data_IF_347653239127
#
_entry.id   IF_347653239127
#
_cell.length_a   1.000
_cell.length_b   1.000
_cell.length_c   1.000
_cell.angle_alpha   90.00
_cell.angle_beta   90.00
_cell.angle_gamma   90.00
#
_symmetry.space_group_name_H-M   'P 1'
#
loop_
_entity.id
_entity.type
_entity.pdbx_description
1 polymer ?
#
# COMPACT_ATOMS: atom_id res chain seq x y z
N UNK A 1 20.23 -20.50 -23.43
CA UNK A 1 19.38 -19.58 -22.28
C UNK A 1 19.36 -20.23 -20.73
N UNK A 2 20.19 -19.96 -20.03
CA UNK A 2 20.09 -20.52 -18.61
C UNK A 2 18.54 -20.19 -18.03
N UNK A 3 17.76 -20.70 -18.24
CA UNK A 3 16.26 -20.66 -17.26
C UNK A 3 16.63 -19.94 -16.10
N UNK A 4 15.74 -18.70 -15.90
CA UNK A 4 15.83 -18.20 -14.23
C UNK A 4 15.60 -19.02 -13.58
N UNK A 5 15.83 -19.62 -12.34
CA UNK A 5 15.47 -20.41 -11.61
C UNK A 5 14.53 -19.40 -10.55
N UNK A 6 13.40 -19.31 -10.74
CA UNK A 6 12.43 -18.32 -10.19
C UNK A 6 12.01 -19.25 -9.33
N UNK A 7 13.06 -19.58 -8.33
CA UNK A 7 12.80 -20.17 -7.16
C UNK A 7 12.25 -18.74 -5.96
N UNK A 8 11.00 -18.11 -6.70
CA UNK A 8 10.13 -16.95 -5.50
C UNK A 8 9.50 -18.08 -4.57
N UNK A 9 10.44 -17.78 -3.89
CA UNK A 9 9.80 -19.14 -2.55
C UNK A 9 8.14 -19.15 -2.41
N UNK A 10 7.58 -20.03 -2.77
CA UNK A 10 6.23 -20.41 -2.63
C UNK A 10 5.42 -19.44 -1.17
N UNK A 11 6.35 -20.36 -0.49
CA UNK A 11 5.87 -19.59 1.09
C UNK A 11 6.04 -18.13 1.67
N UNK A 12 7.17 -17.12 1.05
CA UNK A 12 7.48 -16.03 0.71
C UNK A 12 6.12 -15.32 0.09
N UNK A 13 5.57 -15.45 -1.27
CA UNK A 13 4.29 -14.69 -1.78
C UNK A 13 3.17 -14.91 -1.36
N UNK A 14 2.66 -16.50 -0.93
CA UNK A 14 1.81 -16.40 -0.09
C UNK A 14 1.90 -15.51 1.39
N UNK A 15 2.86 -15.67 2.20
CA UNK A 15 3.18 -14.28 2.84
C UNK A 15 2.60 -12.95 2.85
N UNK A 16 3.16 -12.83 1.58
CA UNK A 16 3.19 -11.12 1.33
C UNK A 16 1.80 -10.80 0.96
N UNK A 17 0.88 -11.80 -0.30
CA UNK A 17 -0.04 -11.76 -0.23
C UNK A 17 -1.19 -11.55 1.27
N UNK A 18 -0.96 -12.46 2.00
CA UNK A 18 -1.58 -12.52 3.24
C UNK A 18 -1.83 -11.37 3.72
N UNK A 19 -0.39 -10.84 4.33
CA UNK A 19 0.12 -9.99 5.18
C UNK A 19 -0.49 -8.17 4.14
N UNK A 20 -0.17 -7.99 2.95
CA UNK A 20 -1.13 -7.44 2.10
C UNK A 20 -2.33 -6.83 2.42
N UNK A 21 -3.12 -7.79 2.39
CA UNK A 21 -4.42 -7.67 2.37
C UNK A 21 -4.86 -7.40 4.10
N UNK A 22 -4.11 -8.46 5.01
CA UNK A 22 -4.70 -7.91 6.58
C UNK A 22 -4.06 -6.63 6.69
N UNK A 23 -2.79 -5.94 6.40
CA UNK A 23 -2.08 -4.76 7.06
C UNK A 23 -3.29 -3.71 6.04
N UNK A 24 -3.24 -3.53 4.95
CA UNK A 24 -4.23 -3.38 3.92
C UNK A 24 -5.84 -2.59 4.99
N UNK A 25 -6.82 -3.62 5.40
CA UNK A 25 -7.51 -3.87 6.18
C UNK A 25 -7.40 -3.25 7.16
N UNK A 26 -6.45 -3.74 8.26
CA UNK A 26 -6.17 -3.23 9.46
C UNK A 26 -5.81 -1.53 9.33
N UNK A 27 -5.08 -1.30 8.86
CA UNK A 27 -4.61 0.55 8.72
C UNK A 27 -5.76 1.33 7.95
N UNK A 28 -6.73 0.33 6.84
CA UNK A 28 -7.61 1.14 6.21
C UNK A 28 -8.64 1.91 7.65
N UNK A 29 -9.21 0.00 7.94
CA UNK A 29 -10.03 0.22 9.29
C UNK A 29 -9.95 1.55 10.68
N UNK A 30 -8.46 1.34 11.23
CA UNK A 30 -7.92 2.23 12.18
C UNK A 30 -7.74 3.83 11.53
N UNK A 31 -7.19 3.95 10.91
CA UNK A 31 -7.34 5.70 10.33
C UNK A 31 -8.41 6.09 10.32
N UNK A 32 -9.56 4.81 9.38
CA UNK A 32 -10.51 5.82 9.26
C UNK A 32 -11.91 5.64 10.38
N UNK A 33 -11.40 4.95 11.55
CA UNK A 33 -12.07 5.23 13.04
C UNK A 33 -11.46 6.51 13.61
N UNK A 34 -10.08 6.90 13.38
CA UNK A 34 -9.17 7.93 13.69
C UNK A 34 -10.13 9.41 13.26
N UNK A 35 -9.85 9.28 11.66
CA UNK A 35 -10.90 10.48 11.24
C UNK A 35 -12.28 10.90 11.60
N UNK A 36 -13.26 9.61 11.53
CA UNK A 36 -14.15 9.05 12.11
C UNK A 36 -14.43 10.16 13.54
N UNK A 37 -13.50 9.73 14.38
CA UNK A 37 -13.38 10.34 15.20
C UNK A 37 -13.21 12.25 15.61
N UNK A 38 -12.45 12.16 14.71
CA UNK A 38 -12.18 13.53 14.42
C UNK A 38 -13.20 14.39 14.03
N UNK A 39 -13.99 13.87 13.16
CA UNK A 39 -14.83 14.45 12.62
C UNK A 39 -16.01 14.76 13.32
N UNK A 40 -16.29 13.62 14.21
CA UNK A 40 -17.79 13.53 15.09
C UNK A 40 -17.23 15.09 16.62
N UNK A 41 -15.94 15.11 16.44
CA UNK A 41 -15.71 15.71 17.61
C UNK A 41 -15.28 17.41 17.75
N UNK A 42 -14.89 17.01 16.14
CA UNK A 42 -14.81 19.23 15.64
C UNK A 42 -16.46 19.36 14.92
N UNK A 43 -17.30 18.81 14.89
CA UNK A 43 -18.71 18.84 13.72
C UNK A 43 -18.11 19.31 12.37
N UNK A 44 -17.55 18.34 11.90
CA UNK A 44 -17.15 18.66 10.12
C UNK A 44 -18.19 17.74 9.53
N UNK A 45 -18.75 18.87 8.27
CA UNK A 45 -19.63 18.28 7.49
C UNK A 45 -18.84 17.55 7.00
N UNK A 46 -19.64 15.99 6.26
CA UNK A 46 -19.44 14.81 5.80
C UNK A 46 -18.64 15.33 4.12
N UNK A 47 -19.05 16.51 3.58
CA UNK A 47 -18.21 16.69 2.31
C UNK A 47 -16.56 16.71 1.97
N UNK A 48 -16.71 16.72 3.49
CA UNK A 48 -14.97 16.85 3.22
C UNK A 48 -14.28 15.21 3.26
N UNK A 49 -15.14 14.37 4.02
CA UNK A 49 -14.51 12.90 3.88
C UNK A 49 -13.90 12.00 3.06
N UNK A 50 -14.28 12.50 1.63
CA UNK A 50 -14.18 12.08 0.67
C UNK A 50 -12.43 12.12 0.34
N UNK A 51 -12.32 13.38 0.59
CA UNK A 51 -10.62 14.02 0.44
C UNK A 51 -9.82 13.22 1.86
N UNK A 52 -10.16 13.53 3.06
CA UNK A 52 -9.40 12.14 4.33
C UNK A 52 -9.68 10.70 3.89
N UNK A 53 -10.94 10.36 2.86
CA UNK A 53 -10.03 9.02 2.31
C UNK A 53 -9.03 8.84 1.65
N UNK A 54 -8.68 9.41 0.58
CA UNK A 54 -7.52 9.34 -0.13
C UNK A 54 -6.17 9.38 0.77
N UNK A 55 -6.23 10.48 1.75
CA UNK A 55 -5.14 10.56 2.95
C UNK A 55 -4.78 9.46 3.68
N UNK A 56 -5.92 8.83 4.19
CA UNK A 56 -6.15 7.63 5.10
C UNK A 56 -5.61 6.15 4.22
N UNK A 57 -6.28 6.37 2.62
CA UNK A 57 -5.53 5.37 1.75
C UNK A 57 -4.17 5.20 1.58
N UNK A 58 -3.70 6.30 1.16
CA UNK A 58 -2.27 6.96 0.85
C UNK A 58 -0.72 6.57 2.38
N UNK A 59 -1.62 6.63 3.42
CA UNK A 59 -0.96 6.40 4.71
C UNK A 59 -1.07 4.94 4.43
N UNK A 60 -1.77 4.33 4.74
CA UNK A 60 -2.27 2.57 4.89
C UNK A 60 -1.50 2.16 3.80
N UNK A 61 -1.11 2.49 2.56
CA UNK A 61 -0.78 1.80 1.41
C UNK A 61 0.82 2.25 1.79
N UNK A 62 1.41 3.31 2.43
CA UNK A 62 2.33 3.45 2.39
C UNK A 62 2.99 2.73 3.61
N UNK A 63 2.67 2.42 4.35
CA UNK A 63 2.76 1.48 5.89
C UNK A 63 2.96 -0.29 5.32
N UNK A 64 1.18 -0.37 4.71
CA UNK A 64 1.80 -1.99 4.10
C UNK A 64 2.84 -2.19 3.52
N UNK A 65 2.81 -1.64 2.09
CA UNK A 65 3.96 -1.41 1.35
C UNK A 65 5.28 -1.60 2.46
N UNK A 66 5.74 -0.83 3.45
CA UNK A 66 6.85 -0.54 4.12
C UNK A 66 7.20 -2.16 5.23
N UNK A 67 5.81 -2.65 5.48
CA UNK A 67 6.14 -4.03 6.01
C UNK A 67 6.28 -4.99 5.26
N UNK A 68 5.32 -4.96 3.86
CA UNK A 68 5.76 -6.43 2.98
C UNK A 68 6.66 -6.33 2.61
N UNK A 69 7.34 -4.99 1.76
CA UNK A 69 8.46 -5.48 1.45
C UNK A 69 9.70 -5.70 1.90
N UNK A 70 9.92 -5.60 3.13
CA UNK A 70 10.99 -5.90 4.04
C UNK A 70 11.25 -7.15 4.19
N UNK A 71 10.43 -8.33 3.96
CA UNK A 71 11.13 -9.23 3.46
C UNK A 71 11.30 -9.76 2.01
N UNK A 72 12.03 -8.65 1.28
CA UNK A 72 12.27 -8.98 -0.15
C UNK A 72 14.03 -8.54 0.28
N UNK A 73 14.47 -8.94 -0.77
CA UNK A 73 16.07 -8.19 -0.91
C UNK A 73 16.29 -7.32 -2.07
N UNK A 74 15.40 -7.08 -2.85
CA UNK A 74 15.64 -6.55 -4.51
C UNK A 74 14.20 -6.29 -4.86
N UNK A 75 14.46 -5.08 -5.89
CA UNK A 75 12.76 -4.52 -6.49
C UNK A 75 11.74 -3.89 -5.17
N UNK A 76 12.09 -3.19 -4.24
CA UNK A 76 11.28 -2.90 -3.17
C UNK A 76 10.73 -2.01 -3.60
N UNK A 77 10.69 -0.96 -5.09
CA UNK A 77 9.69 -0.31 -5.46
C UNK A 77 8.63 -1.22 -6.04
N UNK A 78 8.94 -2.29 -6.90
CA UNK A 78 7.79 -3.12 -7.58
C UNK A 78 7.06 -3.90 -6.38
N UNK A 79 7.49 -4.47 -5.62
CA UNK A 79 6.89 -5.11 -4.54
C UNK A 79 6.10 -4.19 -3.48
N UNK A 80 6.46 -3.11 -3.58
CA UNK A 80 5.83 -2.05 -2.57
C UNK A 80 4.19 -1.33 -3.42
N UNK A 81 4.64 -1.04 -4.68
CA UNK A 81 3.40 -0.97 -5.51
C UNK A 81 2.68 -2.09 -5.75
N UNK A 82 2.78 -3.77 -6.03
CA UNK A 82 1.81 -4.88 -6.01
C UNK A 82 1.39 -4.64 -4.41
N UNK A 83 1.86 -4.12 -2.95
CA UNK A 83 1.16 -4.21 -2.23
C UNK A 83 0.06 -3.50 -2.04
N UNK A 84 -0.11 -2.48 -2.63
CA UNK A 84 -1.22 -1.73 -2.80
C UNK A 84 -2.59 -1.95 -3.47
N UNK A 85 -2.34 -3.29 -4.08
CA UNK A 85 -3.45 -3.90 -5.40
C UNK A 85 -5.11 -4.02 -4.19
N UNK A 86 -4.60 -4.86 -2.72
CA UNK A 86 -6.18 -4.74 -2.24
C UNK A 86 -6.80 -2.99 -1.74
N UNK A 87 -5.80 -2.25 -1.59
CA UNK A 87 -6.44 -1.09 -1.37
C UNK A 87 -7.24 -0.34 -2.83
N UNK A 88 -6.68 -0.59 -3.80
CA UNK A 88 -6.65 -0.19 -5.18
C UNK A 88 -8.23 -0.44 -5.36
N UNK A 89 -8.51 -2.36 -5.63
CA UNK A 89 -9.66 -3.07 -5.23
C UNK A 89 -10.66 -2.26 -4.20
N UNK A 90 -10.93 -1.93 -2.79
CA UNK A 90 -11.20 -1.22 -2.06
C UNK A 90 -11.55 0.57 -2.74
N UNK A 91 -11.11 0.97 -3.27
CA UNK A 91 -11.20 2.00 -3.62
C UNK A 91 -11.94 2.19 -5.50
N UNK A 92 -11.74 1.06 -5.85
CA UNK A 92 -12.80 0.97 -6.94
C UNK A 92 -14.11 0.20 -6.90
N UNK A 93 -14.01 -0.39 -5.35
CA UNK A 93 -15.47 -0.79 -4.54
C UNK A 93 -16.09 0.96 -4.28
N UNK A 94 -15.28 1.71 -3.39
CA UNK A 94 -16.01 2.51 -2.81
C UNK A 94 -16.49 3.60 -4.31
N UNK A 95 -15.63 3.48 -5.39
CA UNK A 95 -16.12 4.57 -6.58
C UNK A 95 -17.57 4.25 -6.79
N UNK A 96 -17.86 2.77 -7.17
CA UNK A 96 -19.08 1.95 -7.70
C UNK A 96 -20.12 2.68 -6.36
N UNK A 97 -20.15 2.21 -5.14
CA UNK A 97 -21.11 1.88 -4.26
C UNK A 97 -21.27 3.26 -3.77
N UNK A 98 -20.51 3.87 -3.56
CA UNK A 98 -20.16 5.28 -2.95
C UNK A 98 -20.38 6.77 -3.41
N UNK A 99 -20.69 6.34 -5.25
CA UNK A 99 -20.63 7.84 -6.12
C UNK A 99 -19.52 8.63 -5.89
N UNK A 100 -18.00 8.15 -5.35
CA UNK A 100 -16.94 8.82 -5.46
C UNK A 100 -16.75 9.68 -7.10
N UNK A 101 -15.96 10.79 -7.01
CA UNK A 101 -16.00 11.34 -7.91
C UNK A 101 -15.05 10.94 -8.59
N UNK A 102 -14.75 10.18 -10.45
CA UNK A 102 -14.09 10.06 -10.82
C UNK A 102 -12.50 10.35 -10.57
N UNK A 103 -12.27 11.43 -11.01
CA UNK A 103 -10.92 12.22 -10.92
C UNK A 103 -10.50 12.08 -9.20
N UNK A 104 -10.71 11.79 -8.35
CA UNK A 104 -10.46 11.50 -7.19
C UNK A 104 -10.01 10.26 -6.83
N UNK A 105 -10.71 9.16 -7.29
CA UNK A 105 -10.50 7.73 -7.59
C UNK A 105 -8.86 7.39 -8.53
N UNK A 106 -8.44 8.42 -9.27
CA UNK A 106 -7.09 8.44 -10.32
C UNK A 106 -6.56 9.13 -9.32
N UNK A 107 -6.49 10.02 -8.64
CA UNK A 107 -5.88 10.75 -7.84
C UNK A 107 -5.65 9.71 -6.60
N UNK A 108 -6.34 9.42 -5.79
CA UNK A 108 -5.64 8.07 -4.55
C UNK A 108 -4.97 7.06 -5.61
N UNK A 109 -5.64 6.52 -6.77
CA UNK A 109 -4.53 5.39 -7.42
C UNK A 109 -3.04 5.76 -7.37
N UNK A 110 -2.67 6.79 -8.43
CA UNK A 110 -1.68 7.64 -8.59
C UNK A 110 -0.72 7.35 -7.27
N UNK A 111 -1.15 8.27 -6.28
CA UNK A 111 -0.25 8.38 -5.22
C UNK A 111 -0.20 7.67 -4.22
N UNK A 112 -1.61 6.56 -4.01
CA UNK A 112 -0.85 5.15 -3.49
C UNK A 112 0.29 4.38 -3.98
N UNK A 113 0.26 4.21 -5.54
CA UNK A 113 1.32 3.51 -6.00
C UNK A 113 2.49 4.11 -6.25
N UNK A 114 2.51 5.58 -5.97
CA UNK A 114 3.98 5.88 -6.10
C UNK A 114 4.32 6.12 -4.01
N UNK A 115 3.73 6.43 -3.65
CA UNK A 115 3.93 6.21 -1.77
C UNK A 115 4.47 4.98 -1.66
N UNK A 116 3.28 3.98 -1.83
CA UNK A 116 3.69 2.56 -1.55
C UNK A 116 4.98 1.51 -1.94
N UNK A 117 5.21 2.68 -3.92
CA UNK A 117 6.68 2.53 -4.39
C UNK A 117 7.54 2.79 -3.60
N UNK A 118 7.67 3.96 -3.36
CA UNK A 118 8.78 4.85 -2.23
C UNK A 118 9.19 3.93 -0.80
N UNK A 119 8.03 3.75 -0.41
CA UNK A 119 8.25 3.08 1.03
C UNK A 119 8.53 1.40 0.85
N UNK A 120 8.47 0.59 -0.06
CA UNK A 120 8.61 -0.86 -0.41
C UNK A 120 9.92 -0.48 -0.58
N UNK A 121 10.76 0.68 -1.47
CA UNK A 121 12.34 0.47 -2.19
C UNK A 121 12.69 1.20 -0.81
N UNK A 122 12.46 2.31 0.21
CA UNK A 122 13.16 2.40 1.45
C UNK A 122 13.29 1.01 2.82
N UNK A 123 11.99 -0.15 2.41
CA UNK A 123 12.28 -0.98 3.52
C UNK A 123 12.76 -2.46 3.34
N UNK A 124 13.39 -2.23 1.70
CA UNK A 124 14.12 -3.31 1.37
C UNK A 124 15.48 -3.16 2.37
N UNK A 125 15.89 -4.65 2.61
CA UNK A 125 17.29 -4.55 3.07
C UNK A 125 18.11 -4.65 2.18
N UNK A 126 19.05 -3.99 1.89
CA UNK A 126 19.86 -3.49 0.90
C UNK A 126 21.11 -4.10 1.69
N UNK A 127 21.13 -5.62 0.63
CA UNK A 127 22.26 -6.51 1.15
C UNK A 127 23.56 -5.91 0.56
N UNK A 128 24.41 -4.52 1.12
CA UNK A 128 25.49 -4.49 0.42
C UNK A 128 26.55 -5.66 -0.21
N UNK A 129 26.30 -6.39 -1.34
CA UNK A 129 27.48 -6.90 -1.73
C UNK A 129 28.38 -6.38 -2.55
N UNK A 130 29.38 -5.22 -1.72
CA UNK A 130 30.49 -5.17 -1.94
C UNK A 130 31.43 -6.01 -2.18
N UNK A 131 31.73 -7.00 -3.38
CA UNK A 131 32.67 -7.58 -3.46
C UNK A 131 33.54 -7.11 -3.75
N UNK A 132 34.58 -6.91 -3.00
CA UNK A 132 35.81 -6.40 -2.73
C UNK A 132 36.84 -8.01 -3.56
N UNK A 133 37.01 -7.92 -4.85
CA UNK A 133 37.99 -8.50 -5.42
C UNK A 133 39.74 -8.30 -4.81
N UNK A 134 40.43 -8.97 -3.68
CA UNK A 134 41.64 -8.58 -3.60
C UNK A 134 42.35 -9.73 -4.61
#
# INVERSE_FOLDING_TARGET
MKKIKSSLDRKLLLSFIVKSVFFSAVFCALFSAVIAAFFYQFDIGFESAQYFSAVIMVISGGLTAYICAHSFKNSGFLVGAVSAVPLIIYSLVNLIANHNTVWLFFLKLVLVILVAGFMGAYSVKKSKKIRVKK
#
